data_IF_352902658623
#
_entry.id   IF_352902658623
#
_cell.length_a   1.000
_cell.length_b   1.000
_cell.length_c   1.000
_cell.angle_alpha   90.00
_cell.angle_beta   90.00
_cell.angle_gamma   90.00
#
_symmetry.space_group_name_H-M   'P 1'
#
loop_
_entity.id
_entity.type
_entity.pdbx_description
1 polymer ?
#
# COMPACT_ATOMS: atom_id res chain seq x y z
N UNK A 1 -50.17 14.89 -31.61
CA UNK A 1 -48.93 14.15 -32.54
C UNK A 1 -47.83 13.13 -32.15
N UNK A 2 -48.03 11.47 -32.29
CA UNK A 2 -47.42 11.40 -31.22
C UNK A 2 -46.32 10.57 -31.56
N UNK A 3 -44.88 10.90 -30.93
CA UNK A 3 -43.52 10.64 -31.22
C UNK A 3 -43.04 9.56 -30.49
N UNK A 4 -42.53 8.28 -31.23
CA UNK A 4 -42.04 7.11 -30.81
C UNK A 4 -41.03 7.12 -29.96
N UNK A 5 -40.97 6.96 -29.04
CA UNK A 5 -39.56 6.13 -28.03
C UNK A 5 -39.18 4.96 -29.00
N UNK A 6 -37.67 5.14 -29.38
CA UNK A 6 -36.72 3.76 -29.99
C UNK A 6 -35.84 3.37 -28.52
N UNK A 7 -36.30 2.06 -28.76
CA UNK A 7 -35.21 1.25 -27.82
C UNK A 7 -33.74 1.05 -28.79
N UNK A 8 -32.74 1.47 -28.07
CA UNK A 8 -30.84 1.34 -28.24
C UNK A 8 -30.93 0.52 -27.20
N UNK A 9 -31.04 -0.97 -26.96
CA UNK A 9 -30.52 -1.89 -26.43
C UNK A 9 -28.81 -1.80 -26.61
N UNK A 10 -28.09 -1.17 -26.67
CA UNK A 10 -26.92 -2.01 -26.76
C UNK A 10 -26.09 -2.44 -25.51
N UNK A 11 -26.42 -3.14 -24.96
CA UNK A 11 -25.47 -3.45 -24.00
C UNK A 11 -23.60 -3.76 -24.16
N UNK A 12 -23.49 -2.46 -23.54
CA UNK A 12 -21.94 -2.64 -23.43
C UNK A 12 -21.62 -4.02 -22.60
N UNK A 13 -21.29 -4.65 -23.01
CA UNK A 13 -20.78 -6.00 -22.39
C UNK A 13 -19.10 -5.93 -21.76
N UNK A 14 -18.98 -5.16 -20.67
CA UNK A 14 -17.57 -4.91 -20.32
C UNK A 14 -16.79 -6.51 -19.87
N UNK A 15 -16.04 -6.97 -20.70
CA UNK A 15 -15.57 -8.18 -19.84
C UNK A 15 -14.60 -7.31 -19.22
N UNK A 16 -14.88 -8.11 -17.73
CA UNK A 16 -14.13 -8.23 -16.46
C UNK A 16 -13.11 -9.31 -16.72
N UNK A 17 -11.77 -9.36 -17.73
CA UNK A 17 -10.71 -10.07 -17.46
C UNK A 17 -10.40 -9.92 -16.02
N UNK A 18 -10.56 -10.70 -15.48
CA UNK A 18 -10.10 -10.72 -14.19
C UNK A 18 -8.89 -11.50 -13.82
N UNK A 19 -7.47 -10.45 -14.43
CA UNK A 19 -6.72 -10.19 -13.74
C UNK A 19 -6.57 -9.77 -11.98
N UNK A 20 -6.46 -10.98 -11.52
CA UNK A 20 -6.04 -10.85 -10.73
C UNK A 20 -4.63 -10.25 -10.12
N UNK A 21 -4.11 -8.68 -9.74
CA UNK A 21 -3.09 -8.57 -9.25
C UNK A 21 -2.33 -9.34 -8.24
N UNK A 22 -1.88 -10.52 -8.81
CA UNK A 22 -0.49 -10.97 -8.51
C UNK A 22 0.30 -9.29 -7.65
N UNK A 23 0.44 -9.45 -6.36
CA UNK A 23 0.82 -8.68 -5.47
C UNK A 23 2.37 -9.11 -5.45
N UNK A 24 3.97 -8.92 -6.18
CA UNK A 24 4.59 -9.44 -6.50
C UNK A 24 5.27 -8.39 -5.95
N UNK A 25 6.05 -8.33 -4.83
CA UNK A 25 7.11 -7.53 -4.00
C UNK A 25 8.13 -8.46 -4.57
N UNK A 26 9.24 -7.11 -4.71
CA UNK A 26 10.58 -7.41 -5.46
C UNK A 26 11.71 -8.03 -4.18
N UNK A 27 11.68 -9.12 -4.36
CA UNK A 27 12.21 -9.94 -3.13
C UNK A 27 14.03 -9.55 -3.22
N UNK A 28 14.73 -9.05 -4.05
CA UNK A 28 15.79 -8.37 -4.49
C UNK A 28 16.05 -7.09 -3.31
N UNK A 29 14.72 -6.49 -3.32
CA UNK A 29 15.27 -5.09 -2.14
C UNK A 29 15.48 -5.67 -0.56
N UNK A 30 15.25 -6.87 -0.04
CA UNK A 30 15.57 -7.64 0.87
C UNK A 30 17.05 -7.32 1.56
N UNK A 31 17.79 -7.28 0.00
CA UNK A 31 19.52 -6.94 -0.05
C UNK A 31 19.73 -5.70 -0.82
N UNK A 32 18.94 -4.63 -0.55
CA UNK A 32 19.71 -3.43 -1.23
C UNK A 32 18.97 -2.18 -0.06
N UNK A 33 20.06 -1.96 0.37
CA UNK A 33 20.52 -0.80 1.14
C UNK A 33 19.73 0.65 1.14
N UNK A 34 20.12 0.38 -0.32
CA UNK A 34 20.41 2.38 -0.71
C UNK A 34 18.77 2.48 -1.75
N UNK A 35 17.93 1.24 -2.04
CA UNK A 35 16.99 1.83 -2.51
C UNK A 35 15.57 1.05 -2.02
N UNK A 36 14.23 0.88 -2.41
CA UNK A 36 13.47 -0.14 -2.14
C UNK A 36 12.30 0.67 -1.33
N UNK A 37 10.95 0.45 -1.64
CA UNK A 37 9.62 1.24 -0.86
C UNK A 37 9.22 0.18 -0.35
N UNK A 38 9.41 -0.97 0.55
CA UNK A 38 8.32 -1.99 1.03
C UNK A 38 9.30 -1.90 2.68
N UNK A 39 8.84 -2.69 3.19
CA UNK A 39 9.33 -3.11 4.42
C UNK A 39 8.49 -4.32 4.99
N UNK A 40 9.67 -5.29 4.28
CA UNK A 40 9.23 -6.94 3.74
C UNK A 40 9.40 -7.51 5.33
N UNK A 41 10.33 -7.34 5.80
CA UNK A 41 10.85 -8.02 6.87
C UNK A 41 11.12 -6.83 8.22
N UNK A 42 11.02 -7.25 9.77
CA UNK A 42 11.41 -7.40 11.11
C UNK A 42 12.01 -5.71 10.80
N UNK A 43 13.82 -5.43 10.44
CA UNK A 43 14.41 -4.48 10.20
C UNK A 43 14.36 -3.92 8.58
N UNK A 44 13.40 -4.40 7.87
CA UNK A 44 13.43 -3.65 6.55
C UNK A 44 14.38 -4.60 4.92
N UNK A 45 15.83 -5.05 5.47
CA UNK A 45 16.28 -5.35 4.76
C UNK A 45 17.34 -6.54 5.75
N UNK A 46 17.47 -7.36 5.23
CA UNK A 46 19.04 -8.76 5.74
C UNK A 46 19.80 -8.46 7.13
N UNK A 47 20.29 -6.48 6.71
CA UNK A 47 21.11 -6.32 7.56
C UNK A 47 20.69 -5.93 8.98
N UNK A 48 19.38 -5.65 9.03
CA UNK A 48 18.47 -5.50 10.06
C UNK A 48 18.81 -4.04 10.47
N UNK A 49 19.01 -3.14 10.15
CA UNK A 49 19.70 -1.92 10.27
C UNK A 49 18.37 -0.75 10.40
N UNK A 50 17.44 -1.46 9.71
CA UNK A 50 16.16 -0.39 10.46
C UNK A 50 16.49 1.11 9.78
N UNK A 51 17.20 0.85 8.47
CA UNK A 51 17.23 2.72 7.89
C UNK A 51 15.92 2.24 6.57
N UNK A 52 15.36 3.83 6.39
CA UNK A 52 15.08 3.33 4.84
C UNK A 52 15.56 4.63 4.34
N UNK A 53 15.81 4.11 2.78
CA UNK A 53 16.54 4.77 1.59
C UNK A 53 15.71 6.29 1.12
N UNK A 54 14.20 6.10 1.63
CA UNK A 54 13.23 7.11 1.09
C UNK A 54 13.55 8.61 1.91
N UNK A 55 13.59 9.84 1.41
CA UNK A 55 13.59 10.83 1.68
C UNK A 55 12.71 12.28 1.19
N UNK A 56 11.59 11.88 1.06
CA UNK A 56 10.33 12.59 0.78
C UNK A 56 10.30 13.56 2.39
N UNK A 57 10.13 12.53 3.05
CA UNK A 57 10.21 13.20 4.72
C UNK A 57 11.68 13.71 5.13
N UNK A 58 12.15 14.98 5.55
CA UNK A 58 12.87 15.49 5.79
C UNK A 58 13.48 15.94 6.65
N UNK A 59 14.54 17.07 7.74
CA UNK A 59 14.72 17.61 8.57
C UNK A 59 13.94 18.90 8.07
N UNK A 60 14.09 19.69 6.57
CA UNK A 60 13.55 21.07 6.02
C UNK A 60 11.98 20.67 6.12
N UNK A 61 11.22 19.80 6.15
CA UNK A 61 9.80 19.52 6.03
C UNK A 61 9.09 18.62 7.23
N UNK A 62 9.52 18.04 8.05
CA UNK A 62 9.36 17.06 9.20
C UNK A 62 8.43 17.64 10.09
N UNK A 63 8.52 19.08 10.53
CA UNK A 63 7.70 20.59 10.75
C UNK A 63 5.83 20.70 10.58
N UNK A 64 6.03 19.99 9.03
CA UNK A 64 4.74 19.90 8.52
C UNK A 64 3.81 19.00 8.97
N UNK A 65 4.11 17.26 8.94
CA UNK A 65 3.59 16.59 9.38
C UNK A 65 2.38 16.24 10.72
N UNK A 66 0.75 16.16 9.47
CA UNK A 66 -0.37 15.72 10.33
C UNK A 66 -0.49 14.28 9.82
N UNK A 67 -1.34 13.98 11.10
CA UNK A 67 -2.16 12.71 10.87
C UNK A 67 -3.04 12.48 9.62
N UNK A 68 -2.43 11.17 9.17
CA UNK A 68 -2.93 11.20 7.63
C UNK A 68 -4.60 10.17 7.84
N UNK A 69 -4.25 8.98 8.44
CA UNK A 69 -5.36 8.13 9.35
C UNK A 69 -5.29 7.71 10.55
N UNK A 70 -6.06 7.12 11.26
CA UNK A 70 -5.65 6.05 12.45
C UNK A 70 -7.21 5.27 12.03
N UNK A 71 -6.61 4.28 12.90
CA UNK A 71 -7.20 2.84 12.76
C UNK A 71 -7.56 2.50 14.68
N UNK A 72 -8.33 1.99 15.10
CA UNK A 72 -8.43 1.42 16.34
C UNK A 72 -8.21 -0.07 16.19
N UNK A 73 -7.49 -0.73 16.82
CA UNK A 73 -7.47 -2.51 17.16
C UNK A 73 -8.28 -2.84 18.28
N UNK A 74 -8.73 -3.35 18.10
CA UNK A 74 -9.97 -4.50 19.20
C UNK A 74 -9.09 -5.35 20.25
N UNK A 75 -9.59 -5.00 21.12
CA UNK A 75 -8.52 -5.69 22.30
C UNK A 75 -7.18 -5.50 22.84
N UNK A 76 -6.76 -4.54 22.02
CA UNK A 76 -5.14 -4.06 21.98
C UNK A 76 -4.86 -3.78 23.51
N UNK A 77 -3.99 -4.67 23.94
CA UNK A 77 -3.31 -4.27 25.30
C UNK A 77 -1.60 -4.05 25.33
N UNK A 78 -1.46 -4.45 24.26
CA UNK A 78 0.14 -3.96 24.17
C UNK A 78 0.82 -4.08 22.62
N UNK A 79 1.19 -3.25 22.14
CA UNK A 79 1.16 -2.93 21.00
C UNK A 79 3.21 -2.72 20.52
N UNK A 80 3.44 -3.86 20.12
CA UNK A 80 5.71 -4.30 20.66
C UNK A 80 5.37 -4.74 19.06
N UNK A 81 4.67 -5.14 17.84
CA UNK A 81 5.15 -5.39 16.76
C UNK A 81 5.64 -4.38 15.29
N UNK A 82 6.36 -4.62 15.01
CA UNK A 82 6.81 -3.74 13.60
C UNK A 82 5.93 -4.08 12.85
N UNK A 83 5.14 -3.22 12.30
CA UNK A 83 4.63 -3.21 10.85
C UNK A 83 5.06 -3.45 9.99
N UNK A 84 5.22 -4.72 8.66
CA UNK A 84 5.56 -4.80 7.74
C UNK A 84 4.37 -3.61 6.45
N UNK A 85 4.61 -3.38 5.65
CA UNK A 85 4.58 -2.51 4.62
C UNK A 85 4.49 -3.19 2.80
N UNK A 86 3.93 -3.74 2.42
CA UNK A 86 3.75 -4.24 0.96
C UNK A 86 2.97 -4.00 0.32
N UNK A 87 3.85 -3.47 -0.82
CA UNK A 87 3.14 -3.13 -2.11
C UNK A 87 1.20 -2.30 -1.60
N UNK A 88 1.78 -1.06 -0.48
CA UNK A 88 0.32 -0.13 0.00
C UNK A 88 -0.10 -1.11 0.85
N UNK A 89 -0.26 -2.35 1.55
CA UNK A 89 -0.85 -3.21 2.49
C UNK A 89 -0.08 -2.87 4.10
N UNK A 90 -0.29 -2.96 5.10
CA UNK A 90 0.28 -2.72 6.21
C UNK A 90 -0.49 -4.32 6.67
N UNK A 91 0.05 -4.83 7.43
CA UNK A 91 0.47 -6.09 7.94
C UNK A 91 1.01 -5.84 9.74
N UNK A 92 -0.04 -6.10 10.70
CA UNK A 92 -0.17 -5.40 11.84
C UNK A 92 -0.79 -6.61 12.88
N UNK A 93 -0.18 -7.09 14.15
CA UNK A 93 -0.65 -7.98 14.80
C UNK A 93 -0.56 -7.37 16.13
#
# INVERSE_FOLDING_TARGET
MKSALRPFCGALVIALLGGGATHAFDAAELGDEKRGKNWLTHGRTHSEQRHSPLAEINAENVGGLSLAWSVELPDARQLVSTTLAVDGILYVT
#
